data_IF_779241243642
#
_entry.id   IF_779241243642
#
_cell.length_a   1.000
_cell.length_b   1.000
_cell.length_c   1.000
_cell.angle_alpha   90.00
_cell.angle_beta   90.00
_cell.angle_gamma   90.00
#
_symmetry.space_group_name_H-M   'P 1'
#
loop_
_entity.id
_entity.type
_entity.pdbx_description
1 polymer ?
#
# COMPACT_ATOMS: atom_id res chain seq x y z
N UNK A 1 -11.41 24.97 -13.94
CA UNK A 1 -12.37 23.53 -13.45
C UNK A 1 -10.88 23.57 -12.45
N UNK A 2 -11.48 23.03 -11.24
CA UNK A 2 -10.70 22.30 -9.64
C UNK A 2 -9.72 21.02 -9.82
N UNK A 3 -10.24 20.33 -10.85
CA UNK A 3 -9.68 18.46 -10.95
C UNK A 3 -9.00 18.75 -12.34
N UNK A 4 -8.63 19.65 -13.10
CA UNK A 4 -7.80 20.28 -14.27
C UNK A 4 -6.43 20.55 -13.71
N UNK A 5 -5.22 19.68 -13.92
CA UNK A 5 -3.99 20.21 -13.36
C UNK A 5 -3.67 22.23 -14.50
N UNK A 6 -3.85 21.85 -15.30
CA UNK A 6 -3.77 23.26 -15.77
C UNK A 6 -4.89 24.13 -15.28
N UNK A 7 -6.05 23.69 -14.92
CA UNK A 7 -6.47 25.21 -14.04
C UNK A 7 -6.14 25.51 -12.95
N UNK A 8 -5.70 24.77 -12.32
CA UNK A 8 -5.13 24.54 -11.14
C UNK A 8 -3.39 25.19 -11.42
N UNK A 9 -3.15 25.05 -12.08
CA UNK A 9 -1.92 25.80 -11.90
C UNK A 9 -1.92 27.09 -12.47
N UNK A 10 -2.94 27.71 -12.99
CA UNK A 10 -3.26 29.36 -13.68
C UNK A 10 -3.73 29.41 -12.73
N UNK A 11 -3.58 29.14 -11.50
CA UNK A 11 -4.35 29.75 -9.86
C UNK A 11 -2.85 30.08 -9.33
N UNK A 12 -1.88 28.64 -9.33
CA UNK A 12 -0.90 29.20 -8.87
C UNK A 12 0.34 30.17 -9.40
N UNK A 13 0.03 30.38 -11.18
CA UNK A 13 0.57 31.35 -11.48
C UNK A 13 0.42 32.76 -10.86
N UNK A 14 -1.02 32.51 -11.14
CA UNK A 14 -2.13 34.05 -10.79
C UNK A 14 -1.21 34.59 -8.79
N UNK A 15 -1.14 33.44 -8.26
CA UNK A 15 -1.45 33.86 -6.77
C UNK A 15 0.75 33.34 -6.63
N UNK A 16 2.23 33.54 -7.57
CA UNK A 16 2.96 33.45 -7.58
C UNK A 16 3.35 32.12 -6.73
N UNK A 17 2.91 30.70 -6.57
CA UNK A 17 3.17 29.83 -5.99
C UNK A 17 3.45 28.85 -6.74
N UNK A 18 5.01 28.24 -6.16
CA UNK A 18 5.46 27.19 -6.95
C UNK A 18 4.77 25.90 -7.19
N UNK A 19 4.64 24.96 -8.22
CA UNK A 19 4.57 23.44 -7.91
C UNK A 19 5.08 22.93 -8.99
N UNK A 20 5.65 21.23 -8.51
CA UNK A 20 5.96 20.48 -9.19
C UNK A 20 5.72 20.19 -10.28
N UNK A 21 6.41 19.91 -11.48
CA UNK A 21 6.19 19.06 -12.91
C UNK A 21 6.60 17.37 -12.64
N UNK A 22 5.72 16.96 -13.76
CA UNK A 22 5.99 15.57 -14.10
C UNK A 22 7.64 15.35 -14.67
N UNK A 23 8.55 14.50 -14.38
CA UNK A 23 9.66 14.40 -15.37
C UNK A 23 10.03 14.10 -16.36
N UNK A 24 8.45 13.50 -17.01
CA UNK A 24 9.09 12.96 -18.47
C UNK A 24 7.77 14.25 -19.13
N UNK A 25 6.55 14.66 -19.06
CA UNK A 25 5.83 15.73 -19.93
C UNK A 25 6.16 17.20 -19.65
N UNK A 26 6.77 17.34 -18.18
CA UNK A 26 6.92 18.51 -17.83
C UNK A 26 5.45 19.06 -17.90
N UNK A 27 4.51 18.52 -17.32
CA UNK A 27 3.37 19.41 -17.23
C UNK A 27 2.99 19.38 -15.11
N UNK A 28 2.19 19.88 -15.58
CA UNK A 28 1.35 20.50 -13.58
C UNK A 28 1.68 19.14 -13.18
N UNK A 29 2.14 18.93 -11.84
CA UNK A 29 1.62 17.76 -11.19
C UNK A 29 1.11 18.24 -9.46
N UNK A 30 -0.16 17.99 -9.32
CA UNK A 30 -0.71 18.08 -8.71
C UNK A 30 -1.06 17.10 -7.11
N UNK A 31 0.17 16.47 -6.87
CA UNK A 31 -0.12 15.20 -5.83
C UNK A 31 -1.29 15.71 -4.34
N UNK A 32 -1.81 14.81 -4.58
CA UNK A 32 -2.91 14.84 -2.44
C UNK A 32 -2.11 15.32 -1.83
N UNK A 33 -1.04 14.71 -1.62
CA UNK A 33 0.45 15.47 -0.44
C UNK A 33 0.55 16.44 -0.77
N UNK A 34 1.11 16.95 -2.08
CA UNK A 34 1.12 18.45 -2.34
C UNK A 34 0.43 19.75 -1.88
N UNK A 35 -0.87 19.53 -1.87
CA UNK A 35 -2.04 20.18 -2.00
C UNK A 35 -2.82 20.08 -0.22
N UNK A 36 -2.78 18.75 0.44
CA UNK A 36 -2.77 18.74 1.40
C UNK A 36 -2.02 19.66 2.60
N UNK A 37 -0.45 19.42 2.22
CA UNK A 37 0.64 20.01 2.89
C UNK A 37 0.66 21.18 2.44
N UNK A 38 0.66 22.05 1.35
CA UNK A 38 0.81 23.55 1.09
C UNK A 38 0.06 24.46 1.86
N UNK A 39 0.71 25.51 2.24
CA UNK A 39 0.65 26.42 3.80
C UNK A 39 -0.37 27.29 2.85
N UNK A 40 -0.83 27.38 1.79
CA UNK A 40 -1.89 28.37 1.19
C UNK A 40 -3.02 27.94 1.85
N UNK A 41 -4.16 29.24 1.77
CA UNK A 41 -5.47 28.44 2.70
C UNK A 41 -6.47 28.22 1.45
N UNK A 42 -6.09 29.40 -0.25
CA UNK A 42 -6.92 28.69 -1.38
C UNK A 42 -6.77 27.05 -1.65
N UNK A 43 -5.12 26.62 -1.49
CA UNK A 43 -4.60 25.44 -1.92
C UNK A 43 -5.21 24.00 -0.93
N UNK A 44 -5.32 24.29 0.37
CA UNK A 44 -6.11 23.81 1.12
C UNK A 44 -7.15 23.40 0.52
N UNK A 45 -8.14 24.57 0.37
CA UNK A 45 -9.92 24.44 -0.05
C UNK A 45 -9.63 23.44 -1.02
N UNK A 46 -9.09 23.89 -2.57
CA UNK A 46 -8.73 23.39 -3.82
C UNK A 46 -8.79 21.92 -2.93
N UNK A 47 -7.68 21.39 -2.47
CA UNK A 47 -7.53 19.72 -1.64
C UNK A 47 -9.01 19.14 -1.24
N UNK A 48 -9.64 20.02 -0.42
CA UNK A 48 -10.57 19.49 0.67
C UNK A 48 -11.74 19.28 -0.95
N UNK A 49 -12.02 20.63 -1.68
CA UNK A 49 -12.52 19.86 -2.58
C UNK A 49 -12.52 18.89 -3.70
N UNK A 50 -11.60 18.76 -3.86
CA UNK A 50 -11.05 17.60 -4.73
C UNK A 50 -11.54 16.30 -4.24
N UNK A 51 -11.48 15.95 -2.74
CA UNK A 51 -11.26 15.09 -1.86
C UNK A 51 -13.11 14.83 -1.54
N UNK A 52 -14.11 15.75 -1.15
CA UNK A 52 -15.29 15.53 -1.07
C UNK A 52 -15.83 15.22 -2.84
N UNK A 53 -15.27 15.91 -3.69
CA UNK A 53 -16.12 15.40 -5.31
C UNK A 53 -15.89 14.00 -5.48
N UNK A 54 -14.18 13.69 -4.76
CA UNK A 54 -14.01 12.29 -5.25
C UNK A 54 -15.38 11.32 -4.53
N UNK A 55 -15.60 11.51 -2.75
CA UNK A 55 -16.28 10.50 -2.26
C UNK A 55 -17.27 10.83 -2.75
N UNK A 56 -17.86 11.73 -3.23
CA UNK A 56 -19.48 12.48 -4.27
C UNK A 56 -19.17 11.12 -5.11
N UNK A 57 -18.26 11.00 -6.57
CA UNK A 57 -18.53 10.62 -7.73
C UNK A 57 -18.16 9.00 -7.29
N UNK A 58 -16.88 8.80 -6.57
CA UNK A 58 -16.31 7.40 -6.65
C UNK A 58 -17.03 6.71 -5.52
N UNK A 59 -17.73 6.96 -4.62
CA UNK A 59 -18.76 6.24 -3.49
C UNK A 59 -20.19 6.62 -3.79
N UNK A 60 -20.15 7.48 -3.35
CA UNK A 60 -21.84 8.07 -3.56
C UNK A 60 -22.64 7.73 -4.80
N UNK A 61 -21.88 8.10 -6.09
CA UNK A 61 -22.73 7.77 -7.04
C UNK A 61 -22.38 6.64 -7.77
N UNK A 62 -21.98 5.84 -7.40
CA UNK A 62 -21.39 4.79 -7.46
C UNK A 62 -22.31 3.35 -6.74
N UNK A 63 -22.80 4.18 -5.22
CA UNK A 63 -23.69 3.34 -4.43
C UNK A 63 -25.02 3.27 -5.24
N UNK A 64 -25.52 4.54 -5.79
CA UNK A 64 -26.43 4.59 -6.00
C UNK A 64 -26.47 4.18 -7.34
N UNK A 65 -25.66 4.24 -8.21
CA UNK A 65 -26.00 3.21 -9.55
C UNK A 65 -26.01 1.78 -9.32
N UNK A 66 -25.42 1.11 -8.53
CA UNK A 66 -25.58 -0.67 -8.19
C UNK A 66 -25.88 -0.70 -7.29
N UNK A 67 -27.08 -0.08 -6.81
CA UNK A 67 -28.23 -0.18 -5.38
C UNK A 67 -29.49 -0.69 -6.21
N UNK A 68 -30.02 -2.18 -6.13
CA UNK A 68 -31.02 -2.43 -6.58
C UNK A 68 -31.63 -3.13 -5.11
N UNK A 69 -32.87 -2.65 -4.90
CA UNK A 69 -33.96 -2.92 -3.80
C UNK A 69 -33.04 -2.91 -2.43
N UNK A 70 -32.43 -1.84 -2.47
CA UNK A 70 -31.84 -1.86 -1.35
C UNK A 70 -30.38 -2.69 -1.00
N UNK A 71 -30.34 -3.24 -2.15
CA UNK A 71 -28.84 -3.78 -1.58
C UNK A 71 -28.10 -3.62 -2.92
N UNK A 72 -26.31 -3.95 -2.85
CA UNK A 72 -25.23 -3.88 -3.65
C UNK A 72 -25.08 -5.08 -3.60
N UNK A 73 -24.94 -5.94 -5.19
CA UNK A 73 -24.42 -6.55 -5.31
C UNK A 73 -22.96 -6.50 -6.23
N UNK A 74 -22.24 -6.59 -5.69
CA UNK A 74 -20.21 -6.69 -6.38
C UNK A 74 -20.12 -8.11 -6.54
N UNK A 75 -19.42 -7.72 -7.93
CA UNK A 75 -18.78 -8.96 -8.53
C UNK A 75 -17.69 -9.21 -7.91
N UNK A 76 -17.18 -10.81 -7.20
CA UNK A 76 -16.20 -11.00 -6.48
C UNK A 76 -15.62 -11.68 -7.44
N UNK A 77 -14.14 -11.52 -7.84
CA UNK A 77 -13.32 -12.27 -8.43
C UNK A 77 -12.08 -12.86 -8.08
N UNK A 78 -12.46 -14.36 -7.68
CA UNK A 78 -11.60 -14.64 -7.16
C UNK A 78 -10.30 -15.51 -7.92
N UNK A 79 -10.41 -15.11 -9.35
CA UNK A 79 -9.28 -15.86 -10.12
C UNK A 79 -9.07 -14.84 -11.12
N UNK A 80 -7.97 -14.57 -11.45
CA UNK A 80 -7.09 -13.98 -12.69
C UNK A 80 -7.50 -13.49 -13.70
N UNK A 81 -8.73 -13.13 -14.94
CA UNK A 81 -8.88 -13.07 -16.19
C UNK A 81 -9.29 -11.56 -16.88
N UNK A 82 -9.16 -11.53 -17.84
CA UNK A 82 -9.42 -10.10 -18.59
C UNK A 82 -9.97 -9.14 -18.11
N UNK A 83 -11.19 -9.76 -17.27
CA UNK A 83 -11.99 -9.07 -16.73
C UNK A 83 -11.78 -8.17 -15.08
N UNK A 84 -10.31 -8.54 -14.57
CA UNK A 84 -10.54 -8.62 -13.29
C UNK A 84 -9.89 -10.03 -12.67
N UNK A 85 -9.55 -9.55 -11.14
CA UNK A 85 -8.84 -10.20 -10.09
C UNK A 85 -7.39 -9.61 -9.80
N UNK A 86 -6.87 -11.24 -9.28
CA UNK A 86 -4.96 -10.30 -8.95
C UNK A 86 -4.48 -11.92 -9.60
N UNK A 87 -3.22 -11.35 -9.66
CA UNK A 87 -1.92 -12.68 -9.76
C UNK A 87 -2.01 -12.83 -8.24
N UNK A 88 -1.70 -12.33 -7.15
CA UNK A 88 -1.69 -12.86 -5.79
C UNK A 88 -2.68 -14.10 -4.86
N UNK A 89 -3.62 -13.80 -5.73
CA UNK A 89 -4.97 -14.75 -5.46
C UNK A 89 -5.79 -14.30 -4.22
N UNK A 90 -5.76 -12.66 -4.13
CA UNK A 90 -6.52 -12.28 -3.59
C UNK A 90 -7.85 -11.75 -4.02
N UNK A 91 -8.33 -11.80 -3.45
CA UNK A 91 -10.12 -11.28 -4.31
C UNK A 91 -9.89 -9.71 -4.64
N UNK A 92 -10.53 -9.44 -5.89
CA UNK A 92 -10.78 -8.19 -6.23
C UNK A 92 -12.38 -8.15 -6.72
N UNK A 93 -12.44 -6.69 -6.28
CA UNK A 93 -14.22 -6.42 -6.15
C UNK A 93 -14.67 -5.42 -7.53
N UNK A 94 -15.70 -5.84 -7.96
CA UNK A 94 -15.73 -4.47 -9.56
C UNK A 94 -17.39 -4.67 -9.17
N UNK A 95 -17.76 -3.60 -9.82
CA UNK A 95 -19.30 -2.93 -10.10
C UNK A 95 -20.27 -3.35 -8.95
N UNK A 96 -20.16 -2.66 -7.77
CA UNK A 96 -18.71 -1.61 -7.38
C UNK A 96 -17.47 -2.30 -7.31
N UNK A 97 -16.50 -1.65 -6.61
CA UNK A 97 -15.62 -2.09 -5.77
C UNK A 97 -15.57 -1.49 -4.65
N UNK A 98 -15.97 -2.42 -4.10
CA UNK A 98 -16.80 -2.05 -1.91
C UNK A 98 -14.93 -2.47 -1.57
N UNK A 99 -14.04 -3.15 -1.86
CA UNK A 99 -12.41 -2.52 -1.28
C UNK A 99 -11.74 -1.19 -1.09
N UNK A 100 -13.08 -0.51 -2.68
CA UNK A 100 -11.78 1.52 -2.18
C UNK A 100 -13.25 2.11 -1.13
N UNK A 101 -13.84 1.94 -0.28
CA UNK A 101 -14.60 2.18 0.49
C UNK A 101 -13.79 2.83 1.71
N UNK A 102 -13.65 4.19 2.02
CA UNK A 102 -12.69 4.66 2.86
C UNK A 102 -12.68 4.16 4.24
N UNK A 103 -11.47 4.03 4.57
CA UNK A 103 -11.71 3.96 5.73
C UNK A 103 -10.98 4.56 7.15
N UNK A 104 -9.79 5.35 5.99
CA UNK A 104 -8.71 6.21 6.58
C UNK A 104 -9.60 7.36 7.13
N UNK A 105 -10.25 7.93 6.08
CA UNK A 105 -10.82 9.47 6.44
C UNK A 105 -11.69 9.50 7.77
N UNK A 106 -11.49 10.24 8.58
CA UNK A 106 -12.00 10.48 10.10
C UNK A 106 -13.30 10.48 9.44
N UNK A 107 -13.63 11.75 8.51
CA UNK A 107 -15.27 12.51 8.39
C UNK A 107 -15.74 11.85 7.42
N UNK A 108 -15.24 11.23 6.58
CA UNK A 108 -15.96 10.88 5.34
C UNK A 108 -15.87 9.00 5.69
N UNK A 109 -15.37 8.88 6.14
CA UNK A 109 -14.97 7.15 5.93
C UNK A 109 -16.67 6.63 6.58
N UNK A 110 -16.73 7.10 8.26
CA UNK A 110 -17.70 6.55 8.72
C UNK A 110 -18.75 6.79 8.45
N UNK A 111 -19.15 7.72 7.65
CA UNK A 111 -20.54 7.90 6.90
C UNK A 111 -20.78 7.33 5.61
N UNK A 112 -20.02 7.21 4.79
CA UNK A 112 -19.87 6.49 4.30
C UNK A 112 -20.20 4.68 4.58
N UNK A 113 -19.15 4.18 5.15
CA UNK A 113 -19.78 2.77 5.70
C UNK A 113 -21.07 2.49 6.63
N UNK A 114 -21.58 3.74 7.20
CA UNK A 114 -22.93 3.81 7.99
C UNK A 114 -23.95 3.16 6.95
N UNK A 115 -23.78 3.79 5.74
CA UNK A 115 -24.68 3.46 4.63
C UNK A 115 -24.58 1.94 4.37
N UNK A 116 -24.04 0.91 4.96
CA UNK A 116 -23.86 -0.40 4.62
C UNK A 116 -24.41 -0.65 6.30
N UNK A 117 -25.68 -1.85 6.35
CA UNK A 117 -26.56 -2.07 7.29
C UNK A 117 -26.52 -3.57 7.30
N UNK A 118 -26.73 -4.48 7.84
CA UNK A 118 -27.07 -5.78 7.60
C UNK A 118 -28.82 -5.77 7.86
N UNK A 119 -29.09 -6.49 7.50
CA UNK A 119 -30.45 -6.87 7.49
C UNK A 119 -31.05 -6.88 8.23
N UNK A 120 -32.63 -6.54 8.50
CA UNK A 120 -33.25 -6.83 9.89
C UNK A 120 -33.21 -8.38 10.44
N UNK A 121 -32.76 -8.06 11.96
CA UNK A 121 -32.87 -9.31 12.52
C UNK A 121 -31.17 -9.78 12.18
N UNK A 122 -30.34 -9.17 11.70
CA UNK A 122 -29.09 -9.89 11.76
C UNK A 122 -28.02 -9.00 11.54
N UNK A 123 -26.83 -9.22 12.26
CA UNK A 123 -25.49 -8.14 12.65
C UNK A 123 -24.65 -8.62 11.60
N UNK A 124 -23.52 -7.42 11.66
CA UNK A 124 -22.33 -7.83 10.90
C UNK A 124 -21.17 -8.08 11.63
N UNK A 125 -20.61 -9.51 11.32
CA UNK A 125 -19.59 -10.12 12.11
C UNK A 125 -17.93 -9.52 11.34
N UNK A 126 -16.95 -8.67 12.20
CA UNK A 126 -16.49 -8.39 11.05
C UNK A 126 -14.99 -9.32 12.10
N UNK A 127 -14.14 -10.20 10.99
CA UNK A 127 -13.28 -11.11 11.40
C UNK A 127 -11.80 -10.89 10.38
N UNK A 128 -10.60 -10.12 11.25
CA UNK A 128 -9.47 -9.81 10.44
C UNK A 128 -8.49 -10.69 11.47
N UNK A 129 -7.30 -11.13 10.70
CA UNK A 129 -6.27 -12.20 10.69
C UNK A 129 -5.32 -11.27 11.84
N UNK A 130 -4.94 -11.20 12.72
CA UNK A 130 -3.90 -10.11 13.70
C UNK A 130 -2.45 -10.60 13.14
N UNK A 131 -1.85 -9.10 12.64
CA UNK A 131 -0.58 -9.15 11.71
C UNK A 131 -0.63 -10.18 10.80
N UNK A 132 -1.09 -10.23 10.10
CA UNK A 132 -1.05 -11.69 9.41
C UNK A 132 0.06 -11.74 8.67
N UNK A 133 0.68 -10.93 7.84
CA UNK A 133 2.11 -10.52 6.91
C UNK A 133 3.19 -10.45 7.66
N UNK A 134 2.94 -10.07 9.07
CA UNK A 134 4.31 -9.97 9.87
C UNK A 134 4.56 -11.44 10.47
N UNK A 135 4.13 -12.23 10.81
CA UNK A 135 3.80 -13.33 10.87
C UNK A 135 4.18 -14.67 9.87
N UNK A 136 3.33 -14.20 8.81
CA UNK A 136 4.22 -14.90 7.66
C UNK A 136 5.44 -14.91 7.53
N UNK A 137 5.99 -13.28 7.67
CA UNK A 137 7.34 -13.25 7.33
C UNK A 137 8.53 -13.74 8.47
N UNK A 138 8.30 -13.68 10.17
CA UNK A 138 8.69 -14.46 10.80
C UNK A 138 8.69 -15.77 10.32
N UNK A 139 7.82 -16.15 10.30
CA UNK A 139 7.56 -17.85 9.90
C UNK A 139 8.53 -18.52 8.83
N UNK A 140 8.73 -17.49 7.87
CA UNK A 140 9.56 -17.72 6.62
C UNK A 140 11.01 -17.89 6.95
N UNK A 141 11.26 -16.67 8.09
CA UNK A 141 12.46 -16.67 8.40
C UNK A 141 13.01 -17.81 9.15
N UNK A 142 12.25 -18.21 10.00
CA UNK A 142 12.65 -18.73 10.55
C UNK A 142 12.70 -20.24 10.35
N UNK A 143 11.84 -20.74 9.14
CA UNK A 143 12.22 -21.94 8.14
C UNK A 143 13.40 -21.88 7.70
N UNK A 144 14.21 -20.65 7.66
CA UNK A 144 15.08 -20.63 6.96
C UNK A 144 16.83 -20.55 8.17
N UNK A 145 16.43 -20.42 9.24
CA UNK A 145 17.16 -20.09 10.20
C UNK A 145 17.89 -18.83 10.04
N UNK A 146 17.32 -17.64 9.62
CA UNK A 146 17.88 -16.39 9.33
C UNK A 146 18.65 -15.73 10.81
N UNK A 147 19.45 -15.46 10.88
CA UNK A 147 19.94 -14.25 11.83
C UNK A 147 19.20 -13.47 12.80
N UNK A 148 18.46 -13.61 13.67
CA UNK A 148 17.87 -12.49 14.50
C UNK A 148 16.17 -12.68 14.40
N UNK A 149 15.98 -13.64 14.25
CA UNK A 149 14.43 -13.97 14.02
C UNK A 149 13.85 -14.94 15.77
N UNK A 150 14.44 -15.59 16.17
CA UNK A 150 14.67 -16.48 17.09
C UNK A 150 13.86 -15.77 18.29
N UNK A 151 14.13 -14.39 18.87
CA UNK A 151 13.26 -13.37 19.56
C UNK A 151 12.38 -13.20 19.35
N UNK A 152 11.91 -12.53 17.88
CA UNK A 152 10.38 -12.50 17.61
C UNK A 152 10.01 -13.64 17.38
N UNK A 153 10.53 -14.88 17.15
CA UNK A 153 9.35 -16.02 17.23
C UNK A 153 9.34 -16.12 18.57
N UNK A 154 9.72 -16.35 19.48
CA UNK A 154 9.59 -16.29 20.81
C UNK A 154 8.41 -15.55 21.44
N UNK A 155 8.36 -14.49 20.96
CA UNK A 155 7.51 -13.39 21.55
C UNK A 155 6.11 -14.04 20.59
N UNK A 156 5.95 -14.09 19.73
CA UNK A 156 4.51 -14.94 18.80
C UNK A 156 4.17 -16.33 19.40
N UNK A 157 5.41 -17.06 19.94
CA UNK A 157 4.78 -18.01 20.52
C UNK A 157 4.54 -17.85 22.12
N UNK A 158 4.90 -17.20 22.86
CA UNK A 158 4.60 -16.34 24.26
C UNK A 158 3.36 -16.07 24.42
N UNK A 159 2.78 -15.43 23.67
CA UNK A 159 1.25 -14.41 23.47
C UNK A 159 1.09 -13.47 22.05
N UNK A 160 0.11 -12.53 22.07
CA UNK A 160 -0.19 -11.46 21.05
C UNK A 160 0.95 -10.75 21.05
N UNK A 161 2.21 -10.82 20.79
CA UNK A 161 3.47 -10.30 20.59
C UNK A 161 2.77 -9.34 18.95
N UNK A 162 2.88 -7.94 19.04
CA UNK A 162 2.47 -6.73 18.38
C UNK A 162 3.95 -6.79 17.67
N UNK A 163 4.78 -6.84 16.51
CA UNK A 163 5.90 -7.09 15.45
C UNK A 163 6.38 -5.42 15.35
N UNK A 164 4.99 -4.05 15.59
CA UNK A 164 5.28 -3.05 14.60
C UNK A 164 5.78 -2.14 16.48
N UNK A 165 5.07 -2.82 17.77
CA UNK A 165 5.80 -2.73 18.83
C UNK A 165 6.94 -2.92 18.88
N UNK A 166 7.44 -4.15 18.61
CA UNK A 166 8.83 -4.68 18.97
C UNK A 166 9.44 -3.86 18.13
N UNK A 167 9.63 -3.63 17.01
CA UNK A 167 10.13 -3.00 16.17
C UNK A 167 10.21 -1.89 16.74
N UNK A 168 9.08 -0.78 16.84
CA UNK A 168 9.19 0.85 17.50
C UNK A 168 10.14 0.69 18.57
N UNK A 169 9.99 -0.37 19.82
CA UNK A 169 11.09 -0.47 20.73
C UNK A 169 12.52 -0.78 20.25
N UNK A 170 12.77 -1.46 19.27
CA UNK A 170 13.61 -1.41 19.09
C UNK A 170 14.55 -0.30 18.49
N UNK A 171 13.90 0.39 17.76
CA UNK A 171 14.63 1.57 17.05
C UNK A 171 14.01 2.62 16.79
N UNK A 172 13.23 2.68 18.75
CA UNK A 172 13.17 3.90 19.35
C UNK A 172 12.37 4.76 18.53
N UNK A 173 11.77 4.26 17.89
CA UNK A 173 11.08 5.37 16.58
C UNK A 173 9.16 5.23 17.64
N UNK A 174 8.42 6.27 17.35
CA UNK A 174 6.69 5.92 17.60
C UNK A 174 6.14 5.01 16.98
N UNK A 175 5.59 4.07 17.43
CA UNK A 175 4.76 2.89 17.33
C UNK A 175 3.94 2.79 15.56
N UNK A 176 3.51 4.04 15.63
CA UNK A 176 3.07 4.34 14.04
C UNK A 176 3.77 4.85 12.87
N UNK A 177 4.91 5.15 13.27
CA UNK A 177 5.94 5.08 12.39
C UNK A 177 6.58 3.76 12.23
N UNK A 178 6.88 3.09 12.86
CA UNK A 178 7.31 1.74 12.92
C UNK A 178 6.40 0.78 11.94
N UNK A 179 4.80 0.78 11.87
CA UNK A 179 4.09 0.33 11.23
C UNK A 179 4.29 0.67 10.04
N UNK A 180 4.44 1.79 9.59
CA UNK A 180 4.85 2.51 7.56
C UNK A 180 5.92 1.14 7.74
N UNK A 181 6.91 1.74 8.41
CA UNK A 181 8.21 0.78 8.29
C UNK A 181 8.18 -0.47 7.53
N UNK A 182 7.67 -0.90 8.82
CA UNK A 182 7.41 -2.92 8.39
C UNK A 182 6.85 -2.88 7.57
N UNK A 183 5.97 -2.47 7.26
CA UNK A 183 4.93 -2.55 5.73
C UNK A 183 5.80 -2.36 4.71
N UNK A 184 6.10 -1.26 4.31
CA UNK A 184 7.19 -0.65 3.10
C UNK A 184 7.93 -1.72 3.47
N UNK A 185 9.03 -1.47 4.11
CA UNK A 185 9.89 -2.05 3.58
C UNK A 185 9.86 -4.42 3.19
N UNK A 186 8.94 -4.49 3.91
CA UNK A 186 7.77 -5.93 3.49
C UNK A 186 8.04 -5.94 1.86
N UNK A 187 7.90 -4.96 1.39
CA UNK A 187 7.28 -4.65 -0.16
C UNK A 187 8.63 -4.24 -0.47
N UNK A 188 9.23 -4.11 0.24
CA UNK A 188 11.05 -3.44 -0.67
C UNK A 188 11.25 -2.35 -1.05
N UNK A 189 10.22 -0.94 0.28
CA UNK A 189 9.94 0.02 0.31
C UNK A 189 11.97 0.49 0.10
N UNK A 190 12.38 1.64 -0.60
CA UNK A 190 13.56 2.31 -0.57
C UNK A 190 13.51 3.49 0.19
N UNK A 191 14.86 3.63 0.23
CA UNK A 191 14.88 4.58 1.22
C UNK A 191 14.47 6.45 0.94
N UNK A 192 13.81 6.61 -0.87
CA UNK A 192 13.60 7.97 -1.13
C UNK A 192 12.14 7.69 -0.88
N UNK A 193 11.04 6.70 -0.53
CA UNK A 193 10.14 6.55 -0.43
C UNK A 193 9.40 6.70 0.73
N UNK A 194 11.16 5.63 1.41
CA UNK A 194 10.35 5.92 3.38
C UNK A 194 10.42 7.32 3.78
N UNK A 195 11.67 7.99 3.03
CA UNK A 195 11.47 9.56 3.81
C UNK A 195 10.20 10.18 3.04
N UNK A 196 10.14 10.32 1.85
CA UNK A 196 8.45 10.81 1.45
C UNK A 196 7.28 10.15 2.34
N UNK A 197 7.24 9.11 2.96
CA UNK A 197 6.30 8.78 3.42
C UNK A 197 6.18 9.18 5.22
N UNK A 198 7.51 8.94 5.57
CA UNK A 198 7.68 9.55 7.26
C UNK A 198 7.94 10.99 7.51
N UNK A 199 7.99 11.97 5.83
CA UNK A 199 7.81 13.41 5.96
C UNK A 199 9.22 14.07 6.50
N UNK A 200 10.10 12.94 6.93
CA UNK A 200 11.87 13.27 7.46
C UNK A 200 12.84 13.89 6.34
N UNK A 201 14.03 14.23 7.04
CA UNK A 201 14.78 14.53 6.45
C UNK A 201 15.88 13.27 5.61
N UNK A 202 16.35 13.68 4.34
CA UNK A 202 17.35 12.76 3.99
C UNK A 202 17.90 11.52 4.96
N UNK A 203 19.00 11.96 5.66
CA UNK A 203 19.97 11.58 6.89
C UNK A 203 19.32 10.92 8.17
N UNK A 204 17.82 11.56 8.24
CA UNK A 204 16.88 10.69 9.03
C UNK A 204 16.52 9.18 8.93
N UNK A 205 15.76 9.46 7.37
CA UNK A 205 15.37 8.16 6.54
C UNK A 205 16.54 7.33 6.46
N UNK A 206 17.38 7.74 5.57
CA UNK A 206 18.97 6.72 5.56
C UNK A 206 19.80 6.03 7.46
N UNK A 207 19.55 6.74 8.28
CA UNK A 207 19.45 6.17 10.07
C UNK A 207 18.16 5.51 10.29
N UNK A 208 17.45 5.84 10.21
CA UNK A 208 16.35 5.23 10.44
C UNK A 208 16.18 3.47 9.61
N UNK A 209 16.23 3.82 8.10
CA UNK A 209 16.36 2.45 7.14
C UNK A 209 17.96 1.55 7.56
N UNK A 210 18.85 1.77 8.18
CA UNK A 210 20.10 1.57 8.51
C UNK A 210 19.80 0.39 9.81
N UNK A 211 18.90 1.17 11.07
CA UNK A 211 18.73 0.97 12.02
C UNK A 211 17.11 -0.53 12.13
N UNK A 212 16.79 0.34 11.31
CA UNK A 212 15.68 -0.90 10.75
C UNK A 212 16.14 -2.34 10.59
N UNK A 213 17.38 -2.39 9.50
CA UNK A 213 17.85 -3.56 8.95
C UNK A 213 19.00 -4.53 10.46
N UNK A 214 19.47 -3.55 10.65
CA UNK A 214 20.35 -3.93 11.77
C UNK A 214 19.92 -4.62 13.01
N UNK A 215 18.73 -4.23 13.12
CA UNK A 215 17.47 -4.52 14.15
C UNK A 215 16.96 -5.67 14.08
N UNK A 216 16.35 -6.12 12.83
CA UNK A 216 15.64 -7.15 12.18
C UNK A 216 16.34 -7.57 10.76
N UNK A 217 17.51 -7.93 10.95
CA UNK A 217 18.21 -8.30 9.71
C UNK A 217 17.69 -9.28 8.51
N UNK A 218 16.65 -10.38 9.41
CA UNK A 218 16.27 -11.60 8.83
C UNK A 218 15.18 -11.06 7.61
N UNK A 219 14.70 -9.64 7.86
CA UNK A 219 13.58 -9.33 6.85
C UNK A 219 14.54 -9.19 5.63
N UNK A 220 15.18 -8.27 5.53
CA UNK A 220 16.50 -8.21 4.14
C UNK A 220 16.58 -9.44 4.06
N UNK A 221 17.62 -10.51 5.28
CA UNK A 221 17.79 -12.01 4.12
C UNK A 221 16.92 -12.39 3.63
N UNK A 222 15.62 -12.67 4.02
CA UNK A 222 14.42 -12.94 3.81
C UNK A 222 14.05 -12.85 2.23
N UNK A 223 14.08 -11.57 2.31
CA UNK A 223 13.83 -10.57 0.43
C UNK A 223 14.68 -11.10 -0.48
N UNK A 224 16.47 -11.27 -0.30
CA UNK A 224 17.31 -11.10 -1.28
C UNK A 224 17.14 -12.30 -1.08
N UNK A 225 17.31 -13.31 -0.72
CA UNK A 225 16.77 -14.77 -0.38
C UNK A 225 15.98 -15.40 -1.72
N UNK A 226 14.60 -14.63 -1.18
CA UNK A 226 13.05 -14.79 -2.28
C UNK A 226 13.45 -14.24 -3.35
N UNK A 227 13.94 -13.33 -3.99
CA UNK A 227 14.48 -12.88 -5.29
C UNK A 227 15.69 -13.68 -5.84
N UNK A 228 16.64 -14.29 -4.98
CA UNK A 228 17.70 -14.83 -5.81
C UNK A 228 16.90 -15.96 -6.67
N UNK A 229 16.02 -16.65 -5.21
CA UNK A 229 15.13 -17.94 -5.31
C UNK A 229 14.43 -17.61 -7.03
N UNK A 230 13.74 -16.33 -7.24
CA UNK A 230 12.81 -15.80 -8.09
C UNK A 230 13.75 -16.14 -9.52
N UNK A 231 14.45 -15.41 -9.28
CA UNK A 231 15.55 -14.92 -10.78
C UNK A 231 15.84 -15.98 -10.94
N UNK A 232 16.98 -17.29 -10.48
CA UNK A 232 16.88 -18.30 -10.50
C UNK A 232 16.23 -19.68 -11.33
N UNK A 233 15.15 -19.80 -10.42
CA UNK A 233 13.98 -20.77 -10.59
C UNK A 233 12.51 -19.96 -11.79
N UNK A 234 12.61 -19.04 -11.70
CA UNK A 234 11.35 -18.16 -12.46
C UNK A 234 9.87 -18.46 -12.03
N UNK A 235 10.12 -18.84 -10.70
CA UNK A 235 8.76 -19.15 -9.72
C UNK A 235 9.14 -19.41 -8.30
N UNK A 236 8.06 -18.94 -7.71
CA UNK A 236 8.16 -19.17 -5.74
C UNK A 236 7.13 -20.36 -5.50
N UNK A 237 6.71 -21.02 -4.58
CA UNK A 237 5.75 -21.23 -4.00
C UNK A 237 5.31 -20.58 -2.34
N UNK A 238 4.13 -20.46 -2.48
CA UNK A 238 3.77 -19.82 -0.93
C UNK A 238 3.61 -21.28 -0.28
N UNK A 239 3.13 -20.58 1.26
CA UNK A 239 3.11 -21.64 1.68
C UNK A 239 2.06 -22.79 1.75
N UNK A 240 0.73 -22.54 1.22
CA UNK A 240 -0.44 -23.42 0.69
C UNK A 240 0.21 -23.67 -0.42
N UNK A 241 1.26 -23.79 -1.42
CA UNK A 241 1.55 -24.35 -2.33
C UNK A 241 1.03 -23.34 -3.68
N UNK A 242 0.13 -22.43 -3.34
CA UNK A 242 0.11 -21.67 -4.46
C UNK A 242 1.91 -20.75 -5.45
N UNK A 243 1.67 -21.51 -6.88
CA UNK A 243 3.02 -21.06 -7.31
C UNK A 243 2.59 -20.09 -8.25
N UNK A 244 3.60 -18.98 -8.02
CA UNK A 244 4.16 -17.39 -8.52
C UNK A 244 4.68 -17.77 -9.76
N UNK A 245 4.94 -17.22 -10.84
CA UNK A 245 6.13 -17.38 -11.78
C UNK A 245 5.88 -15.95 -12.43
N UNK A 246 7.21 -15.87 -13.06
CA UNK A 246 8.05 -14.42 -13.27
C UNK A 246 8.36 -14.84 -14.22
N UNK A 247 8.81 -13.48 -15.38
CA UNK A 247 9.09 -13.77 -16.42
C UNK A 247 10.86 -13.26 -15.94
N UNK A 248 11.50 -14.34 -16.33
CA UNK A 248 13.06 -13.95 -16.05
C UNK A 248 13.60 -13.09 -17.20
N UNK A 249 13.06 -12.90 -18.69
CA UNK A 249 13.91 -12.17 -19.64
C UNK A 249 12.32 -11.43 -20.88
N UNK A 250 12.36 -10.18 -20.74
CA UNK A 250 11.79 -9.58 -21.39
C UNK A 250 12.52 -9.09 -23.09
N UNK A 251 11.76 -9.28 -24.26
CA UNK A 251 12.02 -8.07 -25.68
C UNK A 251 11.91 -6.89 -25.13
N UNK A 252 13.83 -6.74 -25.61
CA UNK A 252 13.85 -4.79 -25.63
C UNK A 252 13.19 -4.64 -27.07
N UNK A 253 12.94 -2.96 -26.79
CA UNK A 253 12.29 -2.33 -28.52
C UNK A 253 13.08 -3.16 -29.68
N UNK A 254 13.98 -3.67 -29.47
CA UNK A 254 14.31 -4.53 -31.11
C UNK A 254 14.31 -5.70 -30.90
N UNK A 255 13.21 -6.61 -30.16
CA UNK A 255 13.08 -7.81 -30.22
C UNK A 255 14.09 -9.23 -29.45
N UNK A 256 15.01 -8.39 -29.10
CA UNK A 256 15.97 -9.15 -28.20
C UNK A 256 15.50 -8.91 -26.70
N UNK A 257 15.79 -10.23 -26.33
CA UNK A 257 15.68 -10.52 -24.85
C UNK A 257 16.88 -10.19 -23.92
N UNK A 258 16.19 -9.45 -22.59
CA UNK A 258 17.24 -9.18 -21.88
C UNK A 258 16.87 -9.61 -20.62
N UNK A 259 17.87 -10.41 -19.48
CA UNK A 259 17.13 -11.00 -18.23
C UNK A 259 16.64 -9.93 -17.33
N UNK A 260 15.21 -10.02 -16.99
CA UNK A 260 15.37 -8.83 -15.50
C UNK A 260 16.28 -9.25 -14.24
N UNK A 261 16.36 -8.13 -13.89
CA UNK A 261 16.76 -7.60 -12.51
C UNK A 261 16.00 -8.17 -11.59
N UNK A 262 16.90 -8.98 -10.22
CA UNK A 262 16.24 -9.06 -9.07
C UNK A 262 14.95 -8.84 -8.71
N UNK A 263 15.21 -7.17 -8.08
CA UNK A 263 13.80 -6.74 -7.86
C UNK A 263 12.60 -6.66 -8.50
N UNK A 264 12.69 -6.88 -9.96
CA UNK A 264 12.02 -6.86 -10.98
C UNK A 264 11.01 -8.21 -11.50
N UNK A 265 12.29 -9.07 -11.00
CA UNK A 265 12.18 -11.05 -10.88
C UNK A 265 11.27 -11.40 -9.30
#
# INVERSE_FOLDING_TARGET
QIWAARSIAQVFDKLKLDYDRTEKTSAPSFTKNFLQNHPHPLVKRIAQAREINKAHTTFIDTILKHSHKGRIHADINQLRSDNGGTVTGRFSYSNPNLQQIPARNKDLGPRIRALFVPEEGHTWGCFDYSQQEPRLVVHYAALQNLYGVDDVLEAYREGDADFHTIVADMAEIPRSQAKTINLGLFYGMGKNKLQAELGVSKDVSDSLFKQYHNRVPFVKQLMDNVMSRAQESGKIRTLLGRLCRFHLWEPNQFGIHKSLPHDQA
#
